data_IF_134631755820
#
_entry.id   IF_134631755820
#
_cell.length_a   1.000
_cell.length_b   1.000
_cell.length_c   1.000
_cell.angle_alpha   90.00
_cell.angle_beta   90.00
_cell.angle_gamma   90.00
#
_symmetry.space_group_name_H-M   'P 1'
#
loop_
_entity.id
_entity.type
_entity.pdbx_description
1 polymer ?
#
# COMPACT_ATOMS: atom_id res chain seq x y z
N UNK A 1 13.28 12.37 8.11
CA UNK A 1 11.89 12.76 9.26
C UNK A 1 11.23 13.52 8.85
N UNK A 2 10.55 13.39 8.02
CA UNK A 2 9.01 14.32 7.85
C UNK A 2 7.77 14.36 8.63
N UNK A 3 7.89 13.32 9.37
CA UNK A 3 6.94 13.39 10.31
C UNK A 3 7.57 12.95 11.64
N UNK A 4 8.49 13.67 12.52
CA UNK A 4 9.00 13.69 13.75
C UNK A 4 8.22 13.02 14.99
N UNK A 5 6.72 13.28 15.24
CA UNK A 5 5.67 12.63 16.08
C UNK A 5 5.37 11.50 15.99
N UNK A 6 5.89 11.10 14.96
CA UNK A 6 5.00 10.23 14.52
C UNK A 6 5.82 8.46 14.81
N UNK A 7 5.09 7.64 15.80
CA UNK A 7 5.55 6.67 16.50
C UNK A 7 5.36 5.56 14.96
N UNK A 8 6.37 4.78 14.31
CA UNK A 8 6.55 3.89 13.24
C UNK A 8 7.01 2.56 13.83
N UNK A 9 5.61 1.39 13.31
CA UNK A 9 6.19 0.21 13.63
C UNK A 9 6.06 -0.64 12.50
N UNK A 10 6.69 -1.10 12.08
CA UNK A 10 7.41 -2.13 11.21
C UNK A 10 8.35 -3.71 11.24
N UNK A 11 6.84 -4.03 11.41
CA UNK A 11 7.45 -5.88 11.86
C UNK A 11 7.89 -6.32 10.73
N UNK A 12 8.50 -7.40 10.84
CA UNK A 12 8.84 -8.65 10.04
C UNK A 12 7.69 -9.68 9.93
N UNK A 13 7.43 -9.54 8.55
CA UNK A 13 5.94 -10.43 8.49
C UNK A 13 6.35 -11.85 8.18
N UNK A 14 5.80 -13.01 8.85
CA UNK A 14 5.74 -14.17 8.42
C UNK A 14 5.67 -14.25 6.98
N UNK A 15 5.99 -15.58 6.69
CA UNK A 15 5.88 -15.92 5.08
C UNK A 15 4.86 -16.32 4.92
N UNK A 16 4.25 -17.26 5.85
CA UNK A 16 3.03 -18.03 5.60
C UNK A 16 1.71 -16.33 5.22
N UNK A 17 0.86 -16.32 4.86
CA UNK A 17 -0.02 -15.18 4.43
C UNK A 17 -1.18 -15.32 5.87
N UNK A 18 -1.65 -16.31 6.36
CA UNK A 18 -2.45 -16.43 7.81
C UNK A 18 -1.73 -16.26 8.39
N UNK A 19 -0.24 -16.07 8.96
CA UNK A 19 0.31 -16.04 10.24
C UNK A 19 0.85 -14.05 10.35
N UNK A 20 0.79 -13.70 8.85
CA UNK A 20 0.89 -12.95 8.91
C UNK A 20 0.05 -11.79 9.35
N UNK A 21 -1.54 -12.05 8.54
CA UNK A 21 -3.05 -11.84 8.68
C UNK A 21 -2.97 -11.65 10.13
N UNK A 22 -3.01 -12.48 10.72
CA UNK A 22 -3.02 -12.83 12.42
C UNK A 22 -2.09 -11.84 13.51
N UNK A 23 -0.62 -11.74 12.70
CA UNK A 23 0.37 -11.25 13.63
C UNK A 23 -0.37 -9.56 13.12
N UNK A 24 -0.82 -8.90 12.02
CA UNK A 24 -0.84 -7.67 11.66
C UNK A 24 -2.61 -7.39 12.35
N UNK A 25 -3.30 -8.33 12.56
CA UNK A 25 -4.35 -8.03 13.47
C UNK A 25 -4.60 -7.96 14.63
N UNK A 26 -3.51 -8.61 15.30
CA UNK A 26 -3.29 -8.58 16.72
C UNK A 26 -2.27 -7.04 16.75
N UNK A 27 -1.28 -6.65 16.19
CA UNK A 27 -1.25 -5.09 15.91
C UNK A 27 -1.25 -3.55 15.92
N UNK A 28 -2.83 -4.37 14.90
CA UNK A 28 -3.72 -3.17 14.80
C UNK A 28 -4.67 -2.97 16.08
N UNK A 29 -5.19 -4.53 17.03
CA UNK A 29 -5.72 -4.63 17.94
C UNK A 29 -4.90 -3.58 19.06
N UNK A 30 -3.71 -4.26 19.38
CA UNK A 30 -2.96 -3.49 20.58
C UNK A 30 -2.04 -2.40 20.30
N UNK A 31 -1.86 -1.87 19.32
CA UNK A 31 -1.04 -0.53 19.02
C UNK A 31 -1.99 0.53 18.41
N UNK A 32 -3.60 0.48 18.22
CA UNK A 32 -4.56 0.91 17.97
C UNK A 32 -3.55 2.26 16.87
N UNK A 33 -3.27 1.76 15.62
CA UNK A 33 -2.82 2.63 14.93
C UNK A 33 -3.73 3.97 14.41
N UNK A 34 -3.16 5.08 14.02
CA UNK A 34 -4.10 5.77 13.29
C UNK A 34 -4.30 5.79 11.85
N UNK A 35 -3.13 4.97 11.31
CA UNK A 35 -2.76 5.01 9.35
C UNK A 35 -2.32 3.54 9.36
N UNK A 36 -2.26 3.13 8.59
CA UNK A 36 -2.14 1.56 8.08
C UNK A 36 -1.20 1.72 6.44
N UNK A 37 0.57 2.14 5.98
CA UNK A 37 0.66 1.81 5.09
C UNK A 37 1.25 0.98 4.78
N UNK A 38 1.11 0.19 3.65
CA UNK A 38 1.49 -1.42 3.37
C UNK A 38 2.07 -0.90 1.46
N UNK A 39 3.19 -2.01 1.09
CA UNK A 39 3.46 -1.85 -0.30
C UNK A 39 3.77 -3.48 -0.58
N UNK A 40 3.21 -3.25 -2.05
CA UNK A 40 3.68 -4.83 -2.74
C UNK A 40 2.27 -5.72 -1.59
N UNK A 41 3.30 -7.11 -1.36
CA UNK A 41 2.47 -8.26 -0.73
C UNK A 41 2.05 -7.24 0.72
N UNK A 42 3.04 -6.00 1.19
CA UNK A 42 1.91 -5.44 2.43
C UNK A 42 0.87 -4.56 2.37
N UNK A 43 0.60 -3.78 1.08
CA UNK A 43 -0.52 -3.61 0.61
C UNK A 43 -1.71 -4.40 0.57
N UNK A 44 -1.68 -5.66 -0.15
CA UNK A 44 -2.32 -6.69 0.00
C UNK A 44 -2.90 -6.82 1.17
N UNK A 45 -1.86 -7.08 2.20
CA UNK A 45 -2.41 -7.31 3.47
C UNK A 45 -3.24 -6.35 3.85
N UNK A 46 -2.59 -4.60 3.82
CA UNK A 46 -3.21 -3.63 4.61
C UNK A 46 -4.69 -3.45 4.06
N UNK A 47 -5.14 -3.62 2.80
CA UNK A 47 -6.18 -3.86 2.07
C UNK A 47 -7.48 -4.57 3.24
N UNK A 48 -6.78 -5.52 3.69
CA UNK A 48 -8.05 -6.24 4.44
C UNK A 48 -7.80 -6.01 6.25
N UNK A 49 -7.17 -5.03 6.14
CA UNK A 49 -7.59 -4.47 7.84
C UNK A 49 -7.82 -3.08 8.10
N UNK A 50 -9.73 -3.57 7.89
CA UNK A 50 -10.75 -2.95 8.01
C UNK A 50 -10.46 -1.89 9.27
N UNK A 51 -11.67 -0.93 8.98
CA UNK A 51 -11.92 0.24 10.11
C UNK A 51 -10.66 1.18 10.31
N UNK A 52 -9.43 1.00 9.74
CA UNK A 52 -8.20 2.09 10.13
C UNK A 52 -8.26 3.00 8.70
N UNK A 53 -7.91 4.50 8.76
CA UNK A 53 -7.17 4.79 7.51
C UNK A 53 -5.57 4.12 6.79
N UNK A 54 -5.67 3.51 5.55
CA UNK A 54 -5.01 2.89 4.93
C UNK A 54 -4.32 3.45 3.65
N UNK A 55 -3.19 2.89 3.54
CA UNK A 55 -2.76 3.80 2.21
C UNK A 55 -2.06 2.08 1.44
N UNK A 56 -2.34 1.81 0.34
CA UNK A 56 -1.66 0.21 -0.57
C UNK A 56 -0.79 0.84 -1.40
N UNK A 57 0.34 0.62 -1.30
CA UNK A 57 1.57 1.12 -2.65
C UNK A 57 1.49 0.27 -3.30
N UNK A 58 0.88 -0.10 -5.16
CA UNK A 58 1.32 -0.75 -5.46
C UNK A 58 1.06 -2.60 -4.97
N UNK A 59 -0.21 -2.63 -4.47
CA UNK A 59 -0.11 -3.74 -3.79
C UNK A 59 -0.77 -5.05 -4.39
N UNK A 60 -0.12 -6.05 -4.45
CA UNK A 60 -0.01 -7.29 -5.18
C UNK A 60 -1.13 -8.32 -4.66
N UNK A 61 -2.27 -7.73 -5.25
CA UNK A 61 -3.53 -8.61 -4.60
C UNK A 61 -3.91 -9.96 -5.61
N UNK A 62 -2.79 -9.97 -6.89
CA UNK A 62 -2.78 -11.67 -7.69
C UNK A 62 -1.67 -11.88 -6.97
N UNK A 63 -0.85 -12.01 -5.30
CA UNK A 63 -0.06 -12.21 -5.58
C UNK A 63 0.27 -13.80 -5.88
N UNK A 64 -0.36 -15.20 -6.02
CA UNK A 64 0.05 -15.82 -6.56
C UNK A 64 0.40 -16.28 -7.86
N UNK A 65 -0.50 -15.38 -8.80
CA UNK A 65 0.18 -15.55 -10.07
C UNK A 65 1.54 -14.56 -10.24
N UNK A 66 1.79 -13.21 -9.44
CA UNK A 66 2.70 -12.77 -9.50
C UNK A 66 3.84 -13.26 -9.25
N UNK A 67 4.04 -14.17 -8.11
CA UNK A 67 4.65 -14.57 -8.08
C UNK A 67 5.54 -15.91 -9.09
N UNK A 68 4.58 -16.33 -9.74
CA UNK A 68 4.54 -17.39 -10.66
C UNK A 68 4.88 -16.81 -12.01
N UNK A 69 4.62 -15.55 -12.59
CA UNK A 69 4.77 -15.07 -13.81
C UNK A 69 6.01 -14.56 -13.64
N UNK A 70 6.49 -13.74 -12.17
CA UNK A 70 7.89 -12.87 -12.13
C UNK A 70 9.36 -14.20 -11.71
N UNK A 71 8.89 -15.67 -11.85
CA UNK A 71 9.47 -15.97 -11.82
C UNK A 71 10.57 -16.40 -10.23
N UNK A 72 9.70 -15.83 -9.07
CA UNK A 72 9.56 -15.58 -8.02
C UNK A 72 9.81 -16.99 -7.28
N UNK A 73 9.68 -18.45 -7.86
CA UNK A 73 9.72 -19.71 -7.00
C UNK A 73 11.06 -20.38 -6.63
N UNK A 74 11.00 -20.96 -5.50
CA UNK A 74 12.50 -21.01 -5.07
C UNK A 74 13.12 -20.08 -4.21
N UNK A 75 14.37 -20.82 -4.49
CA UNK A 75 14.97 -19.54 -3.24
C UNK A 75 15.59 -18.27 -3.78
N UNK A 76 14.83 -17.37 -2.46
CA UNK A 76 14.67 -15.91 -2.74
C UNK A 76 15.57 -15.41 -1.71
N UNK A 77 16.08 -14.14 -1.99
CA UNK A 77 16.66 -13.50 -1.07
C UNK A 77 15.61 -12.20 -0.29
N UNK A 78 15.56 -11.96 1.12
CA UNK A 78 15.12 -11.08 1.47
C UNK A 78 15.50 -9.70 1.07
N UNK A 79 14.65 -8.66 0.12
CA UNK A 79 15.14 -7.55 -0.04
C UNK A 79 15.62 -6.19 1.22
N UNK A 80 14.79 -6.43 2.23
CA UNK A 80 15.10 -5.69 3.26
C UNK A 80 15.57 -6.57 4.45
N UNK A 81 16.86 -5.71 5.26
CA UNK A 81 17.55 -6.77 6.16
C UNK A 81 16.23 -6.94 7.30
N UNK A 82 16.19 -7.67 7.67
CA UNK A 82 15.00 -8.68 8.63
C UNK A 82 16.00 -8.72 10.67
N UNK A 83 15.02 -8.14 11.26
CA UNK A 83 14.99 -8.30 12.81
C UNK A 83 15.37 -9.60 13.28
N UNK A 84 14.62 -10.93 12.77
CA UNK A 84 14.63 -12.05 13.21
C UNK A 84 16.40 -12.43 12.31
N UNK A 85 16.91 -12.06 11.50
CA UNK A 85 17.97 -12.24 11.05
C UNK A 85 18.29 -13.36 9.72
N UNK A 86 16.80 -13.30 9.28
CA UNK A 86 16.76 -14.46 8.04
C UNK A 86 16.87 -13.62 6.77
N UNK A 87 17.31 -14.21 5.91
CA UNK A 87 18.13 -13.52 4.86
C UNK A 87 17.29 -14.19 3.61
N UNK A 88 16.97 -15.54 3.39
CA UNK A 88 16.56 -16.25 2.62
C UNK A 88 15.35 -16.60 2.72
N UNK A 89 14.24 -17.16 2.18
CA UNK A 89 13.26 -17.76 1.82
C UNK A 89 12.61 -19.15 0.87
N UNK A 90 12.29 -19.73 0.84
CA UNK A 90 12.01 -20.99 -0.13
C UNK A 90 10.53 -20.78 -0.37
N UNK A 91 10.19 -20.21 -1.55
CA UNK A 91 8.90 -19.95 -2.26
C UNK A 91 8.71 -21.43 -2.98
N UNK A 92 7.62 -22.03 -2.05
CA UNK A 92 7.19 -23.45 -2.45
C UNK A 92 5.76 -23.39 -3.48
N UNK A 93 5.83 -24.26 -4.05
CA UNK A 93 4.08 -24.64 -4.50
C UNK A 93 2.61 -24.39 -3.65
N UNK A 94 3.40 -24.70 -2.46
CA UNK A 94 2.71 -25.31 -1.13
C UNK A 94 1.89 -23.07 -1.22
N UNK A 95 2.71 -22.55 -0.65
CA UNK A 95 3.21 -21.44 -0.28
C UNK A 95 2.39 -20.55 -1.58
N UNK A 96 2.70 -20.71 -2.48
CA UNK A 96 1.85 -19.91 -3.80
C UNK A 96 0.40 -19.94 -3.49
N UNK A 97 0.22 -21.22 -3.48
CA UNK A 97 -1.32 -21.81 -3.00
C UNK A 97 -2.14 -20.88 -2.12
N UNK A 98 -1.12 -20.94 -0.86
CA UNK A 98 -1.37 -20.22 0.47
C UNK A 98 -1.74 -18.81 0.14
N UNK A 99 -1.12 -17.68 -0.99
CA UNK A 99 -1.18 -16.48 -1.50
C UNK A 99 -2.52 -16.90 -2.18
N UNK A 100 -2.82 -17.37 -2.66
CA UNK A 100 -4.05 -17.57 -4.06
C UNK A 100 -5.03 -17.22 -2.97
N UNK A 101 -4.81 -18.27 -2.62
CA UNK A 101 -6.45 -18.04 -1.57
C UNK A 101 -6.49 -16.75 -0.53
N UNK A 102 -5.35 -16.15 0.36
CA UNK A 102 -5.13 -14.79 0.71
C UNK A 102 -5.96 -14.01 -0.20
N UNK A 103 -5.26 -13.99 -1.24
CA UNK A 103 -5.96 -12.93 -2.14
C UNK A 103 -7.51 -12.98 -2.64
N UNK A 104 -7.85 -14.05 -2.25
CA UNK A 104 -9.37 -14.34 -2.44
C UNK A 104 -10.15 -13.76 -1.14
N UNK A 105 -9.47 -13.27 -0.43
CA UNK A 105 -10.18 -12.80 0.69
C UNK A 105 -10.15 -11.26 0.64
N UNK A 106 -9.61 -10.86 -0.29
CA UNK A 106 -9.32 -9.32 -0.35
C UNK A 106 -10.77 -8.30 -1.07
N UNK A 107 -11.14 -7.11 -0.70
CA UNK A 107 -12.23 -7.13 -1.09
C UNK A 107 -13.40 -7.42 -0.29
N UNK A 108 -13.47 -8.23 0.79
CA UNK A 108 -14.73 -8.69 0.84
C UNK A 108 -15.43 -7.83 2.28
N UNK A 109 -14.88 -6.83 2.50
CA UNK A 109 -15.81 -5.76 3.34
C UNK A 109 -15.63 -4.48 2.98
N UNK A 110 -15.91 -4.11 1.72
CA UNK A 110 -15.88 -3.10 1.31
C UNK A 110 -17.31 -2.09 0.96
N UNK A 111 -17.20 -1.49 2.48
CA UNK A 111 -18.64 -0.94 2.66
C UNK A 111 -18.18 0.79 1.93
N UNK A 112 -19.25 1.75 1.85
CA UNK A 112 -19.08 2.91 1.46
C UNK A 112 -18.27 3.93 2.67
N UNK A 113 -17.96 3.47 3.71
CA UNK A 113 -17.38 3.63 4.91
C UNK A 113 -15.51 3.23 4.60
N UNK A 114 -15.55 2.77 4.31
CA UNK A 114 -14.67 1.95 3.77
C UNK A 114 -13.87 2.35 2.84
N UNK A 115 -14.53 2.70 1.63
CA UNK A 115 -14.17 4.03 0.35
C UNK A 115 -13.60 5.00 0.56
N UNK A 116 -14.35 5.80 2.18
CA UNK A 116 -13.75 6.75 2.48
C UNK A 116 -12.22 6.25 2.74
N UNK A 117 -11.88 5.38 3.57
CA UNK A 117 -10.49 4.93 4.57
C UNK A 117 -9.10 4.68 3.42
N UNK A 118 -9.82 4.56 2.48
CA UNK A 118 -8.10 3.74 1.61
C UNK A 118 -7.49 4.88 0.62
N UNK A 119 -6.93 4.91 0.28
CA UNK A 119 -6.22 5.59 -0.95
C UNK A 119 -5.57 3.89 -1.54
N UNK A 120 -4.99 4.12 -2.45
CA UNK A 120 -4.35 3.39 -3.52
C UNK A 120 -3.40 4.07 -4.49
N UNK A 121 -2.18 3.98 -4.44
CA UNK A 121 -0.83 4.70 -4.56
C UNK A 121 -0.11 3.45 -5.87
N UNK A 122 -0.40 4.01 -7.23
CA UNK A 122 0.29 3.03 -8.18
C UNK A 122 1.47 3.39 -8.97
N UNK A 123 2.33 2.72 -9.18
CA UNK A 123 3.51 3.44 -10.13
C UNK A 123 3.23 3.31 -11.66
N UNK A 124 3.04 4.23 -12.41
CA UNK A 124 2.35 3.69 -13.94
C UNK A 124 4.09 3.44 -14.24
N UNK A 125 5.02 2.78 -13.98
CA UNK A 125 6.22 2.02 -14.59
C UNK A 125 6.72 0.77 -13.91
N UNK A 126 5.55 0.67 -12.87
CA UNK A 126 5.59 -0.63 -12.39
C UNK A 126 5.87 -2.33 -12.85
N UNK A 127 6.89 -2.69 -13.81
CA UNK A 127 6.86 -4.20 -14.16
C UNK A 127 6.72 -5.20 -13.25
N UNK A 128 6.18 -5.08 -12.26
CA UNK A 128 5.72 -6.23 -11.36
C UNK A 128 4.16 -5.99 -10.88
N UNK A 129 3.79 -5.60 -10.47
CA UNK A 129 2.31 -5.24 -10.27
C UNK A 129 1.09 -4.26 -10.83
N UNK A 130 0.10 -4.95 -11.51
CA UNK A 130 -0.90 -4.30 -12.22
C UNK A 130 -2.21 -4.23 -11.78
N UNK A 131 -2.41 -4.00 -10.80
CA UNK A 131 -3.95 -3.50 -9.96
C UNK A 131 -4.77 -2.58 -9.59
N UNK A 132 -4.51 -1.55 -10.46
CA UNK A 132 -5.10 -0.10 -10.70
C UNK A 132 -6.25 -0.13 -10.47
N UNK A 133 -6.80 -1.02 -11.78
CA UNK A 133 -8.24 -1.55 -12.54
C UNK A 133 -8.76 -1.97 -11.30
N UNK A 134 -8.08 -3.10 -10.65
CA UNK A 134 -9.01 -3.75 -9.63
C UNK A 134 -9.39 -3.44 -8.19
N UNK A 135 -8.31 -2.47 -7.94
CA UNK A 135 -8.69 -1.65 -6.93
C UNK A 135 -9.76 -0.45 -7.12
N UNK A 136 -9.63 0.33 -8.35
CA UNK A 136 -10.51 1.24 -8.84
C UNK A 136 -11.88 0.37 -8.62
N UNK A 137 -12.21 -0.41 -9.07
CA UNK A 137 -13.59 -1.28 -8.89
C UNK A 137 -14.14 -1.18 -7.54
N UNK A 138 -13.41 -1.16 -6.70
CA UNK A 138 -13.81 -1.05 -5.35
C UNK A 138 -13.26 -0.21 -4.24
N UNK A 139 -12.31 0.75 -4.85
CA UNK A 139 -12.31 1.54 -4.33
C UNK A 139 -11.84 3.53 -4.81
N UNK A 140 -12.22 4.20 -4.62
CA UNK A 140 -12.28 5.43 -5.16
C UNK A 140 -11.02 6.32 -5.49
N UNK A 141 -10.06 6.21 -4.26
CA UNK A 141 -8.82 7.12 -4.00
C UNK A 141 -7.78 6.51 -4.52
N UNK A 142 -7.58 6.19 -6.16
CA UNK A 142 -6.91 5.42 -6.38
C UNK A 142 -5.90 6.65 -7.15
N UNK A 143 -5.20 6.27 -7.05
CA UNK A 143 -3.39 7.54 -7.46
C UNK A 143 -2.26 7.04 -8.31
N UNK A 144 -1.95 7.52 -9.50
CA UNK A 144 -1.07 6.84 -10.47
C UNK A 144 0.04 7.95 -9.71
N UNK A 145 0.88 7.42 -9.48
CA UNK A 145 2.74 8.40 -9.50
C UNK A 145 3.63 7.82 -10.72
N UNK A 146 4.51 8.90 -10.88
CA UNK A 146 5.51 8.44 -11.84
C UNK A 146 6.06 7.85 -11.23
N UNK A 147 6.84 6.63 -11.30
CA UNK A 147 7.61 5.20 -11.07
C UNK A 147 7.49 3.99 -11.02
N UNK A 148 8.27 3.46 -10.62
CA UNK A 148 8.35 1.94 -10.35
C UNK A 148 7.73 1.25 -9.19
N UNK A 149 7.98 -0.01 -9.59
CA UNK A 149 7.48 -0.75 -8.18
C UNK A 149 7.92 -0.60 -6.68
N UNK A 150 8.97 -0.33 -6.29
CA UNK A 150 9.95 0.43 -5.18
C UNK A 150 9.59 2.23 -5.11
N UNK A 151 9.30 2.70 -3.82
CA UNK A 151 8.88 4.28 -3.28
C UNK A 151 10.36 4.25 -3.41
N UNK A 152 10.73 5.51 -4.33
CA UNK A 152 12.22 5.88 -4.19
C UNK A 152 11.56 7.26 -3.45
N UNK A 153 12.35 8.08 -3.04
CA UNK A 153 12.41 9.35 -1.68
C UNK A 153 11.57 10.47 -2.57
N UNK A 154 11.71 10.35 -3.63
CA UNK A 154 11.45 11.73 -4.29
C UNK A 154 9.72 11.32 -4.61
N UNK A 155 9.16 9.85 -5.11
CA UNK A 155 8.30 9.47 -4.75
C UNK A 155 7.28 9.24 -3.52
N UNK A 156 7.99 9.30 -2.07
CA UNK A 156 7.48 9.07 -0.98
C UNK A 156 6.74 10.73 -0.71
N UNK A 157 8.35 11.49 -1.03
CA UNK A 157 8.16 13.42 -1.28
C UNK A 157 7.13 13.98 -1.57
N UNK A 158 6.89 13.53 -2.97
CA UNK A 158 5.52 14.08 -3.79
C UNK A 158 4.68 13.36 -3.83
N UNK A 159 3.97 12.29 -3.64
CA UNK A 159 3.00 11.31 -3.64
C UNK A 159 2.38 10.87 -2.14
N UNK A 160 3.12 10.15 -1.93
CA UNK A 160 2.89 9.38 -0.11
C UNK A 160 2.55 10.52 0.63
N UNK A 161 3.50 11.71 0.83
CA UNK A 161 3.71 12.18 2.26
C UNK A 161 2.43 13.43 1.82
N UNK A 162 1.90 13.28 0.90
CA UNK A 162 0.74 14.71 0.73
C UNK A 162 -0.78 13.61 1.35
N UNK A 163 -0.53 12.43 1.33
CA UNK A 163 -1.67 11.52 0.91
C UNK A 163 -1.68 11.52 2.60
N UNK A 164 -0.79 11.24 3.50
CA UNK A 164 -0.36 10.78 4.43
C UNK A 164 -1.29 11.94 5.75
N UNK A 165 -0.32 13.08 5.34
CA UNK A 165 -0.77 14.83 5.97
C UNK A 165 -2.21 15.58 5.56
N UNK A 166 -3.28 14.79 4.53
CA UNK A 166 -4.69 14.93 4.38
C UNK A 166 -5.29 13.99 5.18
N UNK A 167 -4.44 12.84 5.00
CA UNK A 167 -5.30 12.11 6.57
C UNK A 167 -5.20 12.24 7.70
N UNK A 168 -3.46 12.88 8.15
CA UNK A 168 -3.45 13.71 9.10
C UNK A 168 -4.64 14.91 9.56
N UNK A 169 -4.74 15.91 8.67
CA UNK A 169 -5.40 16.98 9.29
C UNK A 169 -7.25 16.70 8.96
N UNK A 170 -7.39 15.27 8.31
CA UNK A 170 -8.79 14.91 8.66
C UNK A 170 -9.19 14.66 9.59
N UNK A 171 -8.22 13.76 10.22
CA UNK A 171 -8.50 12.97 11.68
C UNK A 171 -8.69 14.07 12.71
N UNK A 172 -7.94 14.66 12.88
CA UNK A 172 -7.81 16.30 13.50
C UNK A 172 -8.77 17.02 13.18
N UNK A 173 -9.66 17.66 12.12
CA UNK A 173 -10.21 18.45 11.83
C UNK A 173 -10.08 19.19 11.03
N UNK A 174 -9.16 19.52 10.58
CA UNK A 174 -8.28 20.59 10.09
C UNK A 174 -9.08 21.02 8.71
N UNK A 175 -8.98 22.01 8.30
CA UNK A 175 -9.10 22.15 7.04
C UNK A 175 -8.20 22.01 6.07
N UNK A 176 -8.40 21.57 4.91
CA UNK A 176 -7.53 21.60 3.67
C UNK A 176 -7.17 22.81 3.07
N UNK A 177 -6.27 23.08 2.97
CA UNK A 177 -5.65 24.12 2.29
C UNK A 177 -5.17 24.05 0.89
N UNK A 178 -4.73 22.58 0.76
CA UNK A 178 -3.85 22.32 -0.37
C UNK A 178 -4.73 20.87 -1.48
N UNK A 179 -5.86 20.58 -0.76
CA UNK A 179 -6.72 19.96 -2.06
C UNK A 179 -6.03 19.76 -3.62
N UNK A 180 -7.02 20.97 -3.69
CA UNK A 180 -6.49 20.96 -4.97
C UNK A 180 -5.38 20.84 -5.90
N UNK A 181 -4.44 21.13 -5.39
CA UNK A 181 -2.78 20.95 -5.66
C UNK A 181 -2.50 20.22 -5.36
N UNK A 182 -2.34 19.24 -4.41
CA UNK A 182 -2.34 18.01 -3.61
C UNK A 182 -3.19 16.57 -5.42
N UNK A 183 -4.46 16.87 -5.17
CA UNK A 183 -4.63 16.33 -6.28
C UNK A 183 -4.51 16.57 -7.35
N UNK A 184 -3.65 17.56 -8.34
CA UNK A 184 -3.99 17.85 -9.33
C UNK A 184 -2.50 17.50 -9.90
N UNK A 185 -1.41 17.52 -8.67
CA UNK A 185 -0.20 16.96 -8.61
C UNK A 185 -0.15 15.12 -8.86
N UNK A 186 -1.42 14.84 -8.00
CA UNK A 186 -1.41 13.33 -8.09
C UNK A 186 -1.98 12.98 -9.01
N UNK A 187 -2.83 13.62 -9.68
CA UNK A 187 -3.16 13.11 -10.68
C UNK A 187 -2.65 13.38 -12.15
N UNK A 188 -1.51 14.24 -11.90
CA UNK A 188 -0.74 14.38 -13.02
C UNK A 188 0.41 13.49 -12.87
N UNK A 189 0.66 13.05 -12.25
CA UNK A 189 2.17 11.92 -11.80
C UNK A 189 3.63 12.65 -11.71
N UNK A 190 3.35 13.95 -12.37
CA UNK A 190 4.27 15.09 -12.23
C UNK A 190 4.40 16.39 -11.91
N UNK A 191 4.28 16.49 -10.67
CA UNK A 191 4.10 17.48 -9.67
C UNK A 191 4.28 18.66 -10.43
N UNK A 192 3.48 19.39 -11.44
CA UNK A 192 3.46 20.36 -11.77
C UNK A 192 1.78 20.80 -12.40
N UNK A 193 1.41 21.54 -11.46
CA UNK A 193 -0.40 22.15 -11.89
C UNK A 193 -0.33 22.40 -13.44
N UNK A 194 -1.65 21.83 -13.57
CA UNK A 194 -2.30 21.67 -15.06
C UNK A 194 -2.28 23.38 -15.51
N UNK A 195 -1.57 23.78 -16.27
CA UNK A 195 -1.67 24.93 -16.90
C UNK A 195 -2.80 25.35 -17.38
N UNK A 196 -4.18 24.72 -16.88
CA UNK A 196 -5.27 24.89 -17.86
C UNK A 196 -6.26 25.95 -16.72
N UNK A 197 -5.74 27.06 -16.30
CA UNK A 197 -6.15 28.51 -15.91
C UNK A 197 -5.54 29.19 -16.81
N UNK A 198 -5.97 29.17 -18.34
CA UNK A 198 -6.47 30.02 -19.08
C UNK A 198 -7.60 30.13 -19.27
N UNK A 199 -8.56 30.86 -19.17
CA UNK A 199 -9.05 31.99 -19.64
C UNK A 199 -10.38 32.57 -18.49
#
# INVERSE_FOLDING_TARGET
>A
DYMPQATVIAPDLPIHPEEAMELLRNLVKTENPDLIIGTSMGGMYTEMLYGVDRICVNPAFQMGSTITESNMMGKQVYQNERQDGEKEVIVTKALVKEYKEMTEQCFAQVTEEEQLKVFGLFGDEDPIVHTFDLFSEHYTQAIHFHGEHRLIEKAIFHYLMPVIRWIDDRQEGRERRTVLISQDTLADGYGKPKSSLHK
#
